data_IF_873142055302
#
_entry.id   IF_873142055302
#
_cell.length_a   1.000
_cell.length_b   1.000
_cell.length_c   1.000
_cell.angle_alpha   90.00
_cell.angle_beta   90.00
_cell.angle_gamma   90.00
#
_symmetry.space_group_name_H-M   'P 1'
#
loop_
_entity.id
_entity.type
_entity.pdbx_description
1 polymer ?
#
# COMPACT_ATOMS: atom_id res chain seq x y z
N UNK A 1 -10.48 1.67 -3.55
CA UNK A 1 -9.97 0.45 -4.01
C UNK A 1 -9.93 0.01 -4.95
N UNK A 2 -8.46 0.23 -5.69
CA UNK A 2 -8.65 -0.87 -7.31
C UNK A 2 -7.95 -2.24 -6.41
N UNK A 3 -9.19 -3.46 -7.18
CA UNK A 3 -9.07 -4.93 -7.28
C UNK A 3 -9.14 -5.07 -8.52
N UNK A 4 -8.46 -5.87 -9.05
CA UNK A 4 -8.32 -6.58 -9.71
C UNK A 4 -9.40 -8.19 -10.28
N UNK A 5 -10.10 -8.71 -9.51
CA UNK A 5 -10.89 -9.44 -9.55
C UNK A 5 -12.26 -9.00 -9.44
N UNK A 6 -13.44 -9.27 -10.28
CA UNK A 6 -14.61 -8.70 -10.55
C UNK A 6 -15.55 -8.95 -9.08
N UNK A 7 -15.73 -10.05 -9.13
CA UNK A 7 -16.11 -10.77 -8.15
C UNK A 7 -15.85 -10.28 -6.64
N UNK A 8 -14.57 -10.44 -5.99
CA UNK A 8 -14.07 -9.25 -4.92
C UNK A 8 -14.62 -7.36 -5.27
N UNK A 9 -14.31 -7.28 -5.98
CA UNK A 9 -14.87 -5.88 -6.54
C UNK A 9 -16.49 -5.58 -5.92
N UNK A 10 -17.53 -6.71 -6.29
CA UNK A 10 -18.61 -6.93 -6.40
C UNK A 10 -18.74 -7.45 -4.67
N UNK A 11 -18.22 -8.09 -3.80
CA UNK A 11 -18.38 -8.43 -2.37
C UNK A 11 -18.00 -7.64 -1.93
N UNK A 12 -17.41 -6.57 -2.16
CA UNK A 12 -16.70 -5.29 -1.30
C UNK A 12 -18.06 -4.40 -1.51
N UNK A 13 -18.51 -3.52 -2.74
CA UNK A 13 -19.58 -2.79 -2.99
C UNK A 13 -20.89 -3.16 -2.31
N UNK A 14 -21.28 -4.73 -2.02
CA UNK A 14 -22.75 -5.33 -2.44
C UNK A 14 -22.45 -5.64 -0.82
N UNK A 15 -21.52 -6.34 0.10
CA UNK A 15 -21.50 -7.40 1.04
C UNK A 15 -20.62 -6.62 1.93
N UNK A 16 -20.03 -5.24 1.70
CA UNK A 16 -18.65 -4.49 2.31
C UNK A 16 -17.51 -5.85 2.83
N UNK A 17 -17.80 -7.23 2.19
CA UNK A 17 -16.59 -7.90 2.72
C UNK A 17 -15.17 -8.24 1.34
N UNK A 18 -14.45 -8.65 2.20
CA UNK A 18 -13.07 -8.91 0.99
C UNK A 18 -13.11 -10.46 1.01
N UNK A 19 -14.05 -10.97 0.34
CA UNK A 19 -14.73 -12.79 -0.04
C UNK A 19 -13.69 -13.30 0.00
N UNK A 20 -12.60 -13.14 -0.66
CA UNK A 20 -10.68 -13.42 -0.61
C UNK A 20 -9.71 -13.56 0.37
N UNK A 21 -9.60 -12.43 0.69
CA UNK A 21 -8.61 -12.12 1.70
C UNK A 21 -8.86 -12.11 3.25
N UNK A 22 -10.10 -11.57 3.91
CA UNK A 22 -10.50 -11.43 4.67
C UNK A 22 -11.94 -11.42 5.08
N UNK A 23 -12.64 -12.85 4.76
CA UNK A 23 -14.01 -12.86 4.28
C UNK A 23 -14.71 -12.78 5.85
N UNK A 24 -14.42 -12.76 6.31
CA UNK A 24 -14.89 -12.64 8.39
C UNK A 24 -14.76 -10.97 8.75
N UNK A 25 -14.20 -10.30 7.93
CA UNK A 25 -13.83 -8.64 8.28
C UNK A 25 -14.95 -7.68 8.10
N UNK A 26 -16.08 -7.18 8.21
CA UNK A 26 -16.76 -6.33 7.55
C UNK A 26 -15.72 -5.08 7.28
N UNK A 27 -15.65 -4.54 6.35
CA UNK A 27 -14.95 -3.11 6.02
C UNK A 27 -15.72 -2.11 5.97
N UNK A 28 -15.29 -0.54 6.85
CA UNK A 28 -16.05 0.48 6.65
C UNK A 28 -16.69 0.83 5.26
N UNK A 29 -18.18 1.40 5.87
CA UNK A 29 -19.43 1.35 4.60
C UNK A 29 -18.90 2.74 3.47
N UNK A 30 -17.85 3.46 3.82
CA UNK A 30 -16.95 4.71 2.40
C UNK A 30 -16.16 3.32 1.75
N UNK A 31 -16.04 2.12 2.29
CA UNK A 31 -15.10 1.42 1.25
C UNK A 31 -15.35 1.13 -0.10
N UNK A 32 -15.09 1.57 -1.20
CA UNK A 32 -15.92 1.11 -2.54
C UNK A 32 -14.70 0.87 -3.31
N UNK A 33 -15.10 -0.86 -3.97
CA UNK A 33 -13.82 -0.62 -4.92
C UNK A 33 -14.37 -0.60 -6.37
N UNK A 34 -13.44 -0.66 -7.21
CA UNK A 34 -12.93 -0.82 -8.35
C UNK A 34 -12.36 -1.96 -9.34
N UNK A 35 -12.69 -2.00 -10.69
CA UNK A 35 -11.57 -2.51 -11.36
C UNK A 35 -11.23 -1.76 -12.59
N UNK A 36 -11.43 -0.51 -12.53
CA UNK A 36 -11.06 0.87 -13.48
C UNK A 36 -9.75 1.54 -12.67
N UNK A 37 -8.72 1.29 -12.86
CA UNK A 37 -7.18 2.04 -12.54
C UNK A 37 -7.50 3.66 -12.79
N UNK A 38 -8.14 4.19 -13.61
CA UNK A 38 -8.21 5.40 -13.99
C UNK A 38 -9.42 6.03 -12.95
N UNK A 39 -10.41 5.45 -12.61
CA UNK A 39 -11.84 5.78 -11.69
C UNK A 39 -11.02 5.52 -10.87
N UNK A 40 -9.76 4.86 -10.26
CA UNK A 40 -9.78 4.99 -8.60
C UNK A 40 -8.50 5.78 -8.08
N UNK A 41 -7.94 6.07 -9.05
CA UNK A 41 -7.04 7.11 -9.15
C UNK A 41 -7.10 8.90 -9.11
N UNK A 42 -7.96 8.52 -10.01
CA UNK A 42 -8.74 10.12 -10.36
C UNK A 42 -8.67 10.73 -9.32
N UNK A 43 -8.29 12.07 -8.75
CA UNK A 43 -8.75 13.17 -7.71
C UNK A 43 -7.99 12.38 -5.89
N UNK A 44 -7.73 11.27 -6.14
CA UNK A 44 -6.81 10.92 -5.18
C UNK A 44 -5.98 12.13 -4.17
N UNK A 45 -5.98 11.93 -2.92
CA UNK A 45 -5.01 12.76 -2.29
C UNK A 45 -3.90 11.75 -2.21
N UNK A 46 -3.92 10.20 -1.92
CA UNK A 46 -2.88 9.34 -1.61
C UNK A 46 -3.18 8.16 -2.18
N UNK A 47 -2.25 7.62 -2.90
CA UNK A 47 -2.47 5.95 -2.97
C UNK A 47 -1.76 5.10 -1.85
N UNK A 48 -2.34 4.50 -1.71
CA UNK A 48 -1.50 3.53 -0.64
C UNK A 48 -1.32 1.74 -1.75
N UNK A 49 -0.05 2.24 -1.68
CA UNK A 49 0.26 0.51 -2.81
C UNK A 49 0.71 -0.47 -1.96
N UNK A 50 -0.02 -1.33 -2.14
CA UNK A 50 -0.11 -2.76 -1.09
C UNK A 50 -0.11 -3.81 -2.70
N UNK A 51 0.62 -3.42 -3.72
CA UNK A 51 0.73 -4.21 -4.33
C UNK A 51 1.98 -5.07 -4.14
N UNK A 52 2.19 -6.49 -3.69
CA UNK A 52 3.42 -7.08 -3.85
C UNK A 52 4.99 -6.66 -5.03
N UNK A 53 6.12 -6.49 -4.28
CA UNK A 53 7.02 -6.13 -4.58
C UNK A 53 6.99 -6.47 -5.92
N UNK A 54 7.44 -7.91 -6.47
CA UNK A 54 7.98 -8.59 -7.48
C UNK A 54 6.57 -8.05 -8.84
N UNK A 55 5.42 -8.08 -8.36
CA UNK A 55 4.82 -7.37 -9.95
C UNK A 55 4.13 -6.21 -9.66
N UNK A 56 5.19 -5.14 -8.77
CA UNK A 56 5.01 -3.84 -8.58
C UNK A 56 5.49 -3.31 -10.12
N UNK A 57 5.99 -3.20 -10.46
CA UNK A 57 7.17 -2.98 -11.82
C UNK A 57 6.18 -2.58 -12.75
N UNK A 58 5.74 -4.05 -13.20
CA UNK A 58 4.39 -3.60 -14.46
C UNK A 58 3.50 -3.16 -14.20
N UNK A 59 3.12 -3.47 -12.84
CA UNK A 59 1.38 -3.04 -12.60
C UNK A 59 1.81 -1.15 -12.43
N UNK A 60 2.97 -0.88 -12.20
CA UNK A 60 2.71 0.55 -12.16
C UNK A 60 3.39 1.00 -13.41
N UNK A 61 4.04 0.56 -14.45
CA UNK A 61 3.82 0.77 -15.32
C UNK A 61 2.11 0.40 -16.52
N UNK A 62 1.84 -0.16 -16.15
CA UNK A 62 0.26 0.05 -16.65
C UNK A 62 -0.61 1.26 -16.55
N UNK A 63 -0.53 1.42 -15.10
CA UNK A 63 -1.34 2.47 -14.41
C UNK A 63 -0.93 3.95 -14.55
N UNK A 64 0.80 4.23 -15.64
CA UNK A 64 1.38 5.47 -15.33
C UNK A 64 0.69 6.46 -15.94
N UNK A 65 0.09 6.01 -16.73
CA UNK A 65 -0.73 6.94 -17.50
C UNK A 65 -2.08 7.69 -17.03
N UNK A 66 -2.76 7.61 -15.99
CA UNK A 66 -3.85 8.07 -14.64
C UNK A 66 -2.75 8.63 -13.55
N UNK A 67 -1.90 8.35 -13.34
CA UNK A 67 -1.55 8.73 -12.09
C UNK A 67 -0.58 10.48 -11.83
N UNK A 68 -1.61 11.31 -11.42
CA UNK A 68 -1.43 12.70 -10.93
C UNK A 68 0.49 12.77 -10.90
N UNK A 69 0.98 13.23 -11.15
CA UNK A 69 2.56 13.44 -11.11
C UNK A 69 2.57 14.05 -9.36
N UNK A 70 1.57 14.74 -8.87
CA UNK A 70 1.77 15.11 -7.54
C UNK A 70 1.74 14.19 -6.17
N UNK A 71 0.45 13.08 -7.04
CA UNK A 71 -0.11 11.90 -6.08
C UNK A 71 1.11 11.35 -5.32
N UNK A 72 0.95 11.29 -3.86
CA UNK A 72 1.93 11.01 -3.36
C UNK A 72 1.83 9.07 -2.79
N UNK A 73 2.39 8.47 -3.64
CA UNK A 73 2.73 7.00 -3.33
C UNK A 73 2.91 6.26 -1.58
N UNK A 74 1.92 5.63 -0.56
CA UNK A 74 2.74 5.07 0.30
C UNK A 74 2.78 3.83 0.14
N UNK A 75 3.98 3.51 -0.08
CA UNK A 75 4.38 1.69 0.01
C UNK A 75 4.39 1.56 1.00
N UNK A 76 3.52 -0.19 0.98
CA UNK A 76 3.50 -1.20 1.84
C UNK A 76 3.83 -2.22 1.85
N UNK A 77 4.62 -2.77 0.55
CA UNK A 77 5.20 -3.35 0.24
C UNK A 77 6.85 -3.36 1.16
N UNK A 78 6.75 -4.46 1.52
CA UNK A 78 8.42 -5.22 1.96
C UNK A 78 9.21 -6.02 0.62
N UNK A 79 10.77 -5.42 0.72
CA UNK A 79 11.57 -6.76 0.60
C UNK A 79 12.23 -6.09 -1.15
N UNK A 80 12.96 -6.55 -1.99
CA UNK A 80 13.55 -6.03 -3.45
C UNK A 80 12.71 -6.88 -4.19
N UNK A 81 12.27 -5.99 -5.54
CA UNK A 81 12.61 -6.92 -6.87
C UNK A 81 13.23 -8.32 -7.23
N UNK A 82 13.37 -9.19 -7.23
CA UNK A 82 14.44 -10.78 -6.79
C UNK A 82 15.12 -10.55 -8.64
N UNK A 83 14.91 -9.84 -9.43
CA UNK A 83 15.71 -9.94 -10.78
C UNK A 83 16.26 -8.47 -10.69
N UNK A 84 15.90 -7.74 -10.16
CA UNK A 84 16.41 -5.90 -10.62
C UNK A 84 17.19 -5.69 -8.89
N UNK A 85 16.89 -6.55 -7.71
CA UNK A 85 17.21 -6.41 -6.73
C UNK A 85 17.13 -4.69 -6.49
N UNK A 86 15.92 -4.46 -6.90
CA UNK A 86 15.30 -2.49 -6.08
C UNK A 86 14.19 -2.51 -5.42
N UNK A 87 14.66 -2.09 -4.96
CA UNK A 87 13.57 -1.47 -4.15
C UNK A 87 11.75 -0.54 -4.24
N UNK A 88 11.24 -0.69 -3.46
CA UNK A 88 9.99 0.51 -4.13
C UNK A 88 10.54 1.80 -4.20
N UNK A 89 11.33 2.54 -3.61
CA UNK A 89 11.66 3.93 -3.52
C UNK A 89 12.56 3.79 -4.67
N UNK A 90 12.82 2.90 -5.45
CA UNK A 90 13.65 2.87 -6.78
C UNK A 90 12.53 2.41 -7.92
N UNK A 91 11.75 1.83 -7.35
CA UNK A 91 10.47 1.09 -8.39
C UNK A 91 9.89 2.24 -8.69
N UNK A 92 8.68 2.88 -7.75
CA UNK A 92 7.93 3.69 -8.34
C UNK A 92 8.54 4.82 -9.04
N UNK A 93 9.51 5.70 -8.52
CA UNK A 93 10.01 6.80 -10.18
C UNK A 93 9.79 6.50 -11.07
N UNK A 94 11.14 5.15 -11.01
CA UNK A 94 11.15 4.76 -12.66
C UNK A 94 9.76 4.03 -13.27
N UNK A 95 8.84 3.53 -12.68
CA UNK A 95 7.82 3.02 -13.24
C UNK A 95 6.85 4.04 -13.66
N UNK A 96 6.97 4.78 -13.39
CA UNK A 96 5.61 5.82 -13.35
C UNK A 96 6.45 6.97 -13.87
N UNK A 97 7.60 6.59 -14.77
CA UNK A 97 8.43 7.88 -15.57
C UNK A 97 8.59 9.40 -14.59
N UNK A 98 8.90 9.15 -13.49
CA UNK A 98 8.33 10.86 -13.05
C UNK A 98 9.73 10.45 -11.68
N UNK A 99 11.09 10.82 -12.01
CA UNK A 99 11.73 10.98 -11.09
C UNK A 99 11.54 11.59 -9.80
N UNK A 100 10.55 12.68 -9.88
CA UNK A 100 10.32 13.27 -8.43
C UNK A 100 9.24 12.75 -8.21
N UNK A 101 8.58 11.69 -8.17
CA UNK A 101 7.41 10.81 -7.43
C UNK A 101 7.43 11.31 -6.16
N UNK A 102 6.31 11.58 -5.45
CA UNK A 102 6.34 11.38 -4.34
C UNK A 102 6.01 10.43 -3.70
N UNK A 103 6.93 9.62 -2.53
CA UNK A 103 6.42 8.46 -2.20
C UNK A 103 7.03 8.50 -0.41
N UNK A 104 6.07 7.62 0.14
CA UNK A 104 6.51 7.08 1.58
C UNK A 104 6.68 6.05 1.81
N UNK A 105 7.61 5.50 2.47
CA UNK A 105 7.69 3.86 2.63
C UNK A 105 7.17 3.48 4.15
N UNK A 106 6.39 2.73 4.41
CA UNK A 106 5.93 1.97 5.47
C UNK A 106 5.99 0.97 6.22
N UNK A 107 7.18 1.24 7.12
CA UNK A 107 7.85 0.01 7.54
C UNK A 107 7.28 -0.68 9.74
N UNK A 108 7.61 -1.70 9.78
CA UNK A 108 7.28 -2.14 11.16
C UNK A 108 6.53 -3.22 10.88
N UNK A 109 5.87 -3.98 12.08
CA UNK A 109 5.94 -5.09 12.14
C UNK A 109 4.23 -5.03 11.50
N UNK A 110 3.24 -5.37 10.65
CA UNK A 110 2.42 -5.09 10.71
C UNK A 110 1.19 -6.14 10.01
N UNK A 111 0.97 -6.83 11.17
CA UNK A 111 0.35 -8.39 10.56
C UNK A 111 -1.08 -7.42 10.56
N UNK A 112 -1.99 -8.01 9.08
CA UNK A 112 -3.00 -7.40 8.95
C UNK A 112 -4.08 -7.91 10.21
N UNK A 113 -4.32 -8.82 10.57
CA UNK A 113 -5.07 -9.05 11.28
C UNK A 113 -4.90 -8.49 12.68
N UNK A 114 -3.92 -8.91 13.35
CA UNK A 114 -3.46 -7.40 14.13
C UNK A 114 -4.26 -5.87 13.91
N UNK A 115 -3.57 -5.70 13.15
CA UNK A 115 -4.73 -4.29 12.77
C UNK A 115 -6.05 -4.58 12.88
N UNK A 116 -6.33 -5.60 12.29
CA UNK A 116 -8.13 -5.54 12.52
C UNK A 116 -8.58 -5.37 13.66
N UNK A 117 -7.61 -6.71 14.20
CA UNK A 117 -8.24 -6.51 15.57
C UNK A 117 -7.87 -5.23 16.49
N UNK A 118 -7.54 -4.24 16.37
CA UNK A 118 -7.15 -2.80 16.99
C UNK A 118 -6.29 -3.21 18.22
N UNK A 119 -5.19 -4.14 17.90
CA UNK A 119 -3.76 -4.53 18.83
C UNK A 119 -3.22 -3.50 18.79
N UNK A 120 -2.30 -2.65 19.91
CA UNK A 120 -1.17 -1.74 19.64
C UNK A 120 -0.56 -2.01 18.91
N UNK A 121 -0.18 -1.28 17.86
CA UNK A 121 0.80 -1.58 16.78
C UNK A 121 1.85 -0.20 16.47
N UNK A 122 2.88 -0.42 16.24
CA UNK A 122 3.62 1.04 16.05
C UNK A 122 4.15 0.61 14.23
N UNK A 123 3.86 1.86 14.01
CA UNK A 123 4.51 1.71 12.73
C UNK A 123 5.70 2.99 12.36
N UNK A 124 6.63 2.63 11.02
CA UNK A 124 7.14 3.82 10.95
C UNK A 124 7.03 3.99 9.34
N UNK A 125 6.89 5.40 9.29
CA UNK A 125 6.83 5.87 7.74
C UNK A 125 8.26 6.90 7.54
N UNK A 126 8.48 6.21 6.21
CA UNK A 126 9.88 7.03 5.54
C UNK A 126 9.86 7.83 4.71
N UNK A 127 10.21 9.20 3.95
CA UNK A 127 10.16 9.79 2.70
C UNK A 127 11.09 10.85 2.98
N UNK A 128 11.75 11.46 1.95
CA UNK A 128 12.78 12.37 1.80
C UNK A 128 12.05 13.42 1.77
N UNK A 129 10.97 13.46 1.79
CA UNK A 129 10.14 14.91 2.24
C UNK A 129 8.97 14.82 3.22
N UNK A 130 9.76 15.48 4.19
CA UNK A 130 9.24 16.02 5.70
C UNK A 130 8.29 16.05 5.77
N UNK A 131 7.36 16.71 4.90
CA UNK A 131 6.07 16.95 5.04
C UNK A 131 5.15 16.05 4.32
N UNK A 132 5.34 15.34 3.48
CA UNK A 132 4.56 14.18 3.36
C UNK A 132 4.46 13.15 4.06
N UNK A 133 5.53 12.63 4.63
CA UNK A 133 5.79 11.88 5.98
C UNK A 133 4.54 12.53 7.02
N UNK A 134 4.84 13.42 7.25
CA UNK A 134 4.05 14.08 8.40
C UNK A 134 2.56 14.43 8.19
N UNK A 135 2.26 14.31 6.67
CA UNK A 135 0.65 14.30 6.38
C UNK A 135 0.37 12.60 6.48
N UNK A 136 1.12 12.05 6.38
CA UNK A 136 1.23 10.19 6.35
C UNK A 136 0.87 9.93 7.81
N UNK A 137 1.62 10.82 8.32
CA UNK A 137 1.59 10.23 10.11
C UNK A 137 0.37 10.74 10.05
N UNK A 138 -0.26 11.83 9.97
CA UNK A 138 -1.36 12.46 10.42
C UNK A 138 -2.84 11.42 9.96
N UNK A 139 -2.81 11.43 9.22
CA UNK A 139 -3.70 10.66 7.84
C UNK A 139 -3.78 9.14 8.51
N UNK A 140 -2.71 8.17 8.80
CA UNK A 140 -2.83 6.66 9.42
C UNK A 140 -2.83 6.73 11.17
N UNK A 141 -2.18 7.61 11.79
CA UNK A 141 -2.57 7.75 13.64
C UNK A 141 -3.76 7.11 14.12
N UNK A 142 -4.01 6.61 14.82
CA UNK A 142 -5.16 6.42 15.27
C UNK A 142 -4.76 6.02 17.19
N UNK A 143 -5.41 5.73 17.68
CA UNK A 143 -5.42 5.20 19.28
C UNK A 143 -4.83 3.62 19.53
N UNK A 144 -4.90 3.05 18.59
CA UNK A 144 -4.83 1.88 18.15
C UNK A 144 -3.27 1.21 17.71
N UNK A 145 -2.85 2.68 16.40
CA UNK A 145 -1.92 2.28 15.43
C UNK A 145 -0.89 3.92 16.04
N UNK A 146 0.00 3.51 16.64
CA UNK A 146 1.14 4.70 16.68
C UNK A 146 2.20 5.25 15.20
N UNK A 147 2.08 6.07 14.53
CA UNK A 147 2.74 6.16 13.52
C UNK A 147 4.45 7.05 14.13
N UNK A 148 5.31 6.20 13.68
CA UNK A 148 6.84 7.61 14.08
C UNK A 148 7.19 7.67 12.50
N UNK A 149 8.05 9.29 11.91
CA UNK A 149 8.43 9.70 11.03
C UNK A 149 9.82 9.23 11.37
N UNK A 150 10.48 9.01 10.08
CA UNK A 150 11.84 8.86 9.51
C UNK A 150 12.26 9.90 7.80
N UNK A 151 13.12 10.07 8.46
CA UNK A 151 14.19 10.49 6.76
C UNK A 151 14.55 9.51 6.08
N UNK A 152 15.64 9.30 6.88
CA UNK A 152 15.93 7.67 5.92
C UNK A 152 14.93 6.64 5.86
N UNK A 153 15.43 6.40 4.64
CA UNK A 153 14.19 5.36 3.68
C UNK A 153 14.76 3.74 3.98
N UNK A 154 14.65 3.21 5.31
CA UNK A 154 14.74 1.91 5.38
C UNK A 154 13.92 0.98 5.09
N UNK A 155 14.04 0.46 3.96
CA UNK A 155 12.98 -0.99 3.66
C UNK A 155 13.30 -2.21 4.56
N UNK A 156 12.40 -2.84 5.48
CA UNK A 156 12.95 -3.60 6.10
C UNK A 156 12.91 -4.76 5.26
N UNK A 157 13.97 -5.48 4.59
CA UNK A 157 13.84 -7.00 3.94
C UNK A 157 13.70 -7.64 5.15
N UNK A 158 11.72 -8.32 5.36
CA UNK A 158 11.26 -9.56 6.20
C UNK A 158 11.85 -10.79 4.84
N UNK A 159 12.75 -11.18 5.35
CA UNK A 159 12.71 -13.13 4.45
C UNK A 159 11.12 -13.31 4.40
N UNK A 160 10.53 -13.78 3.71
CA UNK A 160 9.56 -14.11 3.10
C UNK A 160 9.61 -15.59 3.65
N UNK A 161 9.92 -16.32 5.28
CA UNK A 161 10.34 -17.64 5.38
C UNK A 161 9.24 -17.73 6.69
N UNK A 162 8.25 -16.76 6.93
CA UNK A 162 6.93 -17.36 7.78
C UNK A 162 5.97 -16.77 7.42
N UNK A 163 4.95 -16.74 6.77
CA UNK A 163 3.52 -16.40 6.85
C UNK A 163 2.50 -16.40 5.70
N UNK A 164 2.70 -17.93 4.86
CA UNK A 164 1.98 -18.23 3.68
C UNK A 164 1.75 -19.98 4.78
N UNK A 165 -0.03 -19.86 5.73
CA UNK A 165 0.28 -20.94 5.66
C UNK A 165 0.14 -21.61 4.87
N UNK A 166 0.56 -22.79 3.73
CA UNK A 166 0.57 -23.64 2.64
C UNK A 166 -1.05 -24.09 2.64
N UNK A 167 -1.55 -23.26 1.59
CA UNK A 167 -2.37 -23.81 0.46
C UNK A 167 -2.47 -25.41 0.11
N UNK A 168 -3.03 -26.27 0.54
CA UNK A 168 -3.18 -27.56 -0.15
C UNK A 168 -4.74 -27.19 -0.50
#
# INVERSE_FOLDING_TARGET
MLVRDPQVCRSINEEHHNCKYFPQHELPKNVIATTDAKAALLGADFCFHAVPVQFSSSFLEEIANYVDPGLPFISLSKGLELNTLRTMSQIIPKALKNPRQPYVVLSGPSFALELMNKLPTALVVASKDQKIANSVQQLMASKNLRINTSREIFQSVVRAETLIPSLS
#
